data_IF_023375987377
#
_entry.id   IF_023375987377
#
_cell.length_a   1.000
_cell.length_b   1.000
_cell.length_c   1.000
_cell.angle_alpha   90.00
_cell.angle_beta   90.00
_cell.angle_gamma   90.00
#
_symmetry.space_group_name_H-M   'P 1'
#
loop_
_entity.id
_entity.type
_entity.pdbx_description
1 polymer ?
#
# COMPACT_ATOMS: atom_id res chain seq x y z
N UNK A 1 -12.28 -16.73 -0.80
CA UNK A 1 -11.25 -15.85 -1.16
C UNK A 1 -10.89 -16.67 -2.50
N UNK A 2 -10.67 -16.02 -3.84
CA UNK A 2 -9.80 -16.12 -4.97
C UNK A 2 -9.16 -15.08 -5.04
N UNK A 3 -7.58 -15.47 -4.92
CA UNK A 3 -6.72 -14.16 -5.25
C UNK A 3 -6.69 -13.98 -6.32
N UNK A 4 -6.62 -12.51 -6.56
CA UNK A 4 -5.85 -12.44 -8.37
C UNK A 4 -5.01 -12.83 -8.33
N UNK A 5 -4.36 -13.07 -9.73
CA UNK A 5 -2.81 -13.21 -10.39
C UNK A 5 -2.32 -12.22 -9.85
N UNK A 6 -1.42 -12.29 -8.85
CA UNK A 6 -0.33 -11.62 -8.38
C UNK A 6 0.98 -10.81 -9.46
N UNK A 7 -0.45 -10.12 -10.12
CA UNK A 7 0.99 -9.03 -10.86
C UNK A 7 0.96 -7.66 -10.78
N UNK A 8 2.16 -7.21 -11.05
CA UNK A 8 2.70 -5.75 -10.63
C UNK A 8 2.06 -4.78 -11.64
N UNK A 9 2.03 -3.40 -11.33
CA UNK A 9 1.41 -2.28 -12.03
C UNK A 9 2.55 -2.26 -13.52
N UNK A 10 3.44 -2.96 -13.78
CA UNK A 10 4.24 -3.03 -14.62
C UNK A 10 4.12 -3.95 -15.72
N UNK A 11 3.34 -5.01 -15.21
CA UNK A 11 2.83 -6.52 -16.31
C UNK A 11 3.81 -7.63 -15.62
N UNK A 12 4.84 -7.42 -14.82
CA UNK A 12 5.97 -8.06 -13.81
C UNK A 12 4.85 -9.32 -12.82
N UNK A 13 5.69 -10.58 -12.63
CA UNK A 13 5.70 -10.76 -10.73
C UNK A 13 5.55 -9.87 -9.98
N UNK A 14 4.89 -9.97 -9.37
CA UNK A 14 4.38 -9.26 -7.72
C UNK A 14 5.20 -9.49 -6.83
N UNK A 15 6.40 -8.45 -6.53
CA UNK A 15 7.11 -8.57 -5.58
C UNK A 15 6.82 -8.55 -4.26
N UNK A 16 7.19 -9.08 -3.15
CA UNK A 16 7.25 -8.97 -1.82
C UNK A 16 6.82 -6.65 -1.46
N UNK A 17 6.03 -6.92 -0.74
CA UNK A 17 6.32 -5.70 -0.04
C UNK A 17 6.95 -5.60 1.32
N UNK A 18 6.13 -6.27 1.98
CA UNK A 18 6.97 -6.25 3.59
C UNK A 18 6.63 -7.25 4.18
N UNK A 19 7.51 -8.33 5.23
CA UNK A 19 7.16 -9.45 5.53
C UNK A 19 7.85 -8.83 7.13
N UNK A 20 8.06 -7.82 6.77
CA UNK A 20 8.19 -7.21 8.83
C UNK A 20 8.03 -5.58 8.88
N UNK A 21 7.17 -5.23 8.78
CA UNK A 21 5.92 -5.80 9.47
C UNK A 21 5.35 -6.39 8.85
N UNK A 22 4.74 -7.76 8.99
CA UNK A 22 4.24 -8.48 7.95
C UNK A 22 2.51 -8.08 7.12
N UNK A 23 2.34 -7.71 5.95
CA UNK A 23 1.42 -6.91 5.11
C UNK A 23 0.37 -7.35 4.47
N UNK A 24 -0.29 -6.48 3.53
CA UNK A 24 -0.92 -7.55 2.62
C UNK A 24 -2.02 -7.82 3.07
N UNK A 25 -3.54 -7.61 2.68
CA UNK A 25 -5.04 -8.04 2.77
C UNK A 25 -4.88 -9.66 3.52
N UNK A 26 -3.73 -10.20 2.83
CA UNK A 26 -4.00 -11.95 3.27
C UNK A 26 -2.87 -12.27 3.89
N UNK A 27 -1.98 -11.21 4.56
CA UNK A 27 -0.94 -11.37 5.57
C UNK A 27 -0.22 -12.34 4.93
N UNK A 28 0.50 -12.29 4.03
CA UNK A 28 1.65 -12.87 2.41
C UNK A 28 2.70 -12.14 2.80
N UNK A 29 2.68 -11.00 3.17
CA UNK A 29 3.42 -9.99 2.93
C UNK A 29 3.50 -8.99 1.96
N UNK A 30 2.67 -9.30 0.56
CA UNK A 30 2.18 -9.08 -1.30
C UNK A 30 1.45 -7.91 -0.67
N UNK A 31 1.05 -7.15 -1.81
CA UNK A 31 -0.08 -6.49 -2.10
C UNK A 31 -1.19 -6.95 -2.93
N UNK A 32 -1.18 -8.58 -2.46
CA UNK A 32 -2.12 -9.29 -3.13
C UNK A 32 -3.68 -9.02 -2.61
N UNK A 33 -4.47 -9.09 -3.95
CA UNK A 33 -6.19 -8.45 -3.91
C UNK A 33 -7.25 -9.65 -3.83
N UNK A 34 -8.27 -9.32 -3.88
CA UNK A 34 -9.68 -9.95 -4.39
C UNK A 34 -10.70 -9.49 -4.55
N UNK A 35 -11.75 -9.55 -5.00
CA UNK A 35 -12.88 -9.34 -4.67
C UNK A 35 -14.01 -9.39 -3.29
N UNK A 36 -13.30 -9.71 -2.40
CA UNK A 36 -13.05 -9.43 -0.46
C UNK A 36 -12.29 -8.35 -0.43
N UNK A 37 -11.36 -7.76 -0.90
CA UNK A 37 -10.68 -6.91 -0.52
C UNK A 37 -11.33 -5.44 -0.70
N UNK A 38 -12.34 -5.16 -0.25
CA UNK A 38 -13.13 -4.11 -0.85
C UNK A 38 -12.15 -2.34 -0.85
N UNK A 39 -11.00 -2.75 0.47
CA UNK A 39 -10.22 -1.42 0.56
C UNK A 39 -9.51 -1.30 -0.61
N UNK A 40 -9.14 -2.58 -1.66
CA UNK A 40 -8.10 -2.22 -2.81
C UNK A 40 -6.84 -1.99 -1.95
N UNK A 41 -6.19 -3.11 -0.88
CA UNK A 41 -5.03 -2.76 -0.29
C UNK A 41 -3.80 -3.61 -1.14
N UNK A 42 -3.60 -2.22 -2.78
CA UNK A 42 -2.42 -2.90 -3.50
C UNK A 42 -2.09 -2.08 -3.78
N UNK A 43 -1.51 -0.91 -3.06
CA UNK A 43 -0.61 0.07 -3.38
C UNK A 43 0.73 -0.23 -2.49
N UNK A 44 2.23 -0.62 -2.43
CA UNK A 44 2.85 -0.60 -1.48
C UNK A 44 3.63 0.29 -1.08
N UNK A 45 3.57 1.03 -0.39
CA UNK A 45 4.43 2.68 0.21
C UNK A 45 5.34 2.23 1.21
N UNK A 46 5.90 3.54 0.95
CA UNK A 46 7.04 3.41 2.21
C UNK A 46 6.24 4.92 2.86
N UNK A 47 6.33 4.67 4.25
CA UNK A 47 4.99 5.16 5.23
C UNK A 47 6.10 6.05 5.46
N UNK A 48 5.74 7.44 6.04
CA UNK A 48 6.26 8.46 6.02
C UNK A 48 5.54 9.42 7.56
N UNK A 49 6.32 10.29 8.53
CA UNK A 49 5.54 10.56 9.64
C UNK A 49 4.23 11.88 9.23
N UNK A 50 4.71 12.59 8.25
CA UNK A 50 3.52 12.81 7.47
C UNK A 50 2.57 12.54 6.85
N UNK A 51 2.77 11.40 6.10
CA UNK A 51 1.38 10.59 5.96
C UNK A 51 0.74 9.96 6.97
N UNK A 52 1.60 9.46 8.00
CA UNK A 52 0.85 8.94 8.62
C UNK A 52 -0.12 9.36 9.56
N UNK A 53 0.24 10.63 9.85
CA UNK A 53 -0.67 11.65 10.51
C UNK A 53 -1.59 12.34 10.05
N UNK A 54 -1.65 12.42 8.41
CA UNK A 54 -2.71 12.74 7.76
C UNK A 54 -3.16 11.79 7.56
N UNK A 55 -2.88 10.21 7.32
CA UNK A 55 -4.20 8.65 7.25
C UNK A 55 -4.99 9.28 8.48
N UNK A 56 -4.17 9.22 10.08
CA UNK A 56 -5.03 9.56 11.29
C UNK A 56 -6.40 10.80 11.72
N UNK A 57 -6.00 11.89 10.44
CA UNK A 57 -6.45 13.03 10.52
C UNK A 57 -7.70 12.94 9.47
N UNK A 58 -7.59 11.66 8.25
CA UNK A 58 -8.37 11.49 7.73
C UNK A 58 -9.37 10.46 7.86
N UNK A 59 -9.41 9.58 9.33
CA UNK A 59 -10.41 8.35 9.69
C UNK A 59 -9.15 6.89 9.54
N UNK A 60 -8.30 7.13 8.85
CA UNK A 60 -7.63 5.50 8.64
C UNK A 60 -6.45 5.77 9.27
N UNK A 61 -6.70 5.32 10.70
CA UNK A 61 -5.29 5.27 11.86
C UNK A 61 -4.43 3.91 11.45
N UNK A 62 -3.32 4.15 11.26
CA UNK A 62 -2.56 3.31 10.43
C UNK A 62 -1.45 3.26 11.47
N UNK A 63 -0.99 3.70 12.72
CA UNK A 63 -0.30 4.10 14.06
C UNK A 63 -0.62 3.33 15.05
N UNK A 64 -1.79 3.09 15.51
CA UNK A 64 -2.21 2.86 16.69
C UNK A 64 -2.45 1.29 16.39
N UNK A 65 -1.75 0.24 17.21
CA UNK A 65 -1.86 -1.29 16.62
C UNK A 65 -3.23 -1.95 17.15
N UNK A 66 -4.11 -2.96 16.84
CA UNK A 66 -5.21 -3.71 16.88
C UNK A 66 -4.62 -4.98 16.61
N UNK A 67 -4.19 -5.72 17.51
CA UNK A 67 -3.86 -7.07 17.90
C UNK A 67 -4.65 -7.74 17.50
N UNK A 68 -6.19 -7.81 17.52
CA UNK A 68 -7.30 -8.52 17.85
C UNK A 68 -6.97 -9.22 15.62
N UNK A 69 -6.19 -7.66 14.79
CA UNK A 69 -5.86 -8.17 13.29
C UNK A 69 -4.86 -8.55 13.12
N UNK A 70 -3.78 -8.47 13.84
CA UNK A 70 -2.62 -8.96 13.74
C UNK A 70 -2.23 -7.57 13.02
N UNK A 71 -2.45 -6.52 13.51
CA UNK A 71 -2.04 -4.72 12.83
C UNK A 71 -0.84 -4.53 14.27
N UNK A 72 0.38 -4.35 13.98
CA UNK A 72 1.43 -3.40 14.89
C UNK A 72 0.98 -2.46 14.78
N UNK A 73 0.65 -1.79 13.90
CA UNK A 73 0.82 -0.11 13.36
C UNK A 73 1.90 -0.14 12.77
N UNK A 74 2.18 0.98 11.80
CA UNK A 74 2.59 1.24 10.89
C UNK A 74 3.82 2.02 11.24
N UNK A 75 5.35 2.40 11.16
CA UNK A 75 6.06 3.27 11.70
C UNK A 75 6.83 4.45 10.48
N UNK A 76 6.81 5.37 10.59
CA UNK A 76 7.63 5.79 9.59
C UNK A 76 8.81 5.24 9.22
N UNK A 77 9.39 4.94 7.52
CA UNK A 77 10.25 3.99 7.29
C UNK A 77 10.30 2.59 6.91
N UNK A 78 9.12 2.15 7.55
CA UNK A 78 8.30 0.62 7.19
C UNK A 78 7.42 1.06 5.93
N UNK A 79 7.39 -0.45 4.79
CA UNK A 79 6.70 -0.84 4.24
C UNK A 79 5.29 -1.19 4.05
N UNK A 80 4.19 -0.65 3.76
CA UNK A 80 3.08 -1.28 3.90
C UNK A 80 2.05 -1.18 2.34
N UNK A 81 1.35 -2.33 2.52
CA UNK A 81 0.29 -2.34 1.72
C UNK A 81 -1.22 -0.98 1.74
N UNK A 82 -1.31 -0.15 1.24
CA UNK A 82 -2.18 0.79 1.40
C UNK A 82 -3.56 0.44 0.42
N UNK A 83 -4.87 0.97 0.85
CA UNK A 83 -5.85 0.89 0.46
C UNK A 83 -5.49 2.23 -1.50
N UNK A 84 -6.02 1.73 -2.07
CA UNK A 84 -5.47 2.63 -3.67
C UNK A 84 -6.01 3.69 -3.34
N UNK A 85 -7.79 3.76 -3.01
CA UNK A 85 -8.28 5.07 -2.65
C UNK A 85 -7.65 5.93 -1.49
N UNK A 86 -6.96 5.53 -0.48
CA UNK A 86 -6.28 6.49 0.80
C UNK A 86 -5.11 6.78 0.14
N UNK A 87 -4.40 6.50 -1.12
CA UNK A 87 -3.26 6.76 -1.39
C UNK A 87 -3.86 8.18 -2.18
N UNK A 88 -4.37 7.86 -2.97
CA UNK A 88 -5.28 8.63 -4.16
C UNK A 88 -5.90 9.86 -3.59
N UNK A 89 -6.46 9.97 -2.14
CA UNK A 89 -6.60 10.72 -0.87
C UNK A 89 -5.36 11.65 -0.37
N UNK A 90 -4.62 10.89 -0.15
CA UNK A 90 -3.24 11.18 0.32
C UNK A 90 -2.49 12.11 -0.88
N UNK A 91 -2.06 11.99 -1.92
CA UNK A 91 -1.94 12.43 -2.68
C UNK A 91 -2.66 13.78 -3.37
N UNK A 92 -4.33 13.79 -3.38
CA UNK A 92 -4.81 15.19 -3.47
C UNK A 92 -4.68 16.56 -2.34
N UNK A 93 -4.11 15.50 -0.83
CA UNK A 93 -3.96 16.00 0.34
C UNK A 93 -2.24 16.92 -0.16
N UNK A 94 -1.91 16.49 -1.21
CA UNK A 94 -0.16 16.89 -0.80
C UNK A 94 0.87 16.12 -0.35
N UNK A 95 0.06 15.02 0.40
CA UNK A 95 1.18 13.84 1.49
C UNK A 95 1.41 12.64 1.05
N UNK A 96 1.07 12.39 -0.15
CA UNK A 96 1.63 11.00 -0.85
C UNK A 96 2.67 10.49 -0.52
N UNK A 97 2.54 9.58 -0.09
CA UNK A 97 4.22 8.43 0.56
C UNK A 97 4.80 7.93 -1.27
N UNK A 98 6.12 7.52 -1.11
CA UNK A 98 6.66 6.96 -2.70
C UNK A 98 5.97 5.83 -2.42
N UNK A 99 6.15 4.96 -3.51
CA UNK A 99 5.30 3.89 -4.46
C UNK A 99 6.28 2.77 -4.55
N UNK A 100 6.58 1.49 -4.02
CA UNK A 100 7.04 0.64 -4.97
C UNK A 100 6.65 -0.51 -5.83
N UNK A 101 6.91 -0.04 -7.45
CA UNK A 101 5.95 -0.11 -8.45
C UNK A 101 5.90 -1.68 -8.51
N UNK A 102 7.12 -2.34 -8.10
CA UNK A 102 7.42 -3.87 -8.45
C UNK A 102 6.60 -4.55 -7.50
N UNK A 103 6.11 -4.14 -6.08
CA UNK A 103 5.53 -4.23 -4.84
C UNK A 103 3.69 -4.06 -5.24
N UNK A 104 3.24 -3.46 -5.74
CA UNK A 104 2.05 -2.46 -6.38
C UNK A 104 1.40 -3.20 -7.04
N UNK A 105 0.39 -3.93 -7.04
CA UNK A 105 -0.59 -4.73 -7.60
C UNK A 105 -1.03 -3.92 -8.82
N UNK A 106 -1.36 -4.59 -10.45
CA UNK A 106 -2.06 -3.93 -11.03
C UNK A 106 -3.69 -3.21 -11.11
N UNK A 107 -4.31 -4.37 -9.91
CA UNK A 107 -5.70 -3.49 -9.79
C UNK A 107 -5.62 -2.40 -9.29
N UNK A 108 -4.87 -1.94 -8.56
CA UNK A 108 -4.53 -0.10 -8.32
C UNK A 108 -4.56 0.54 -9.17
N UNK A 109 -4.31 0.12 -10.44
CA UNK A 109 -4.45 1.09 -11.51
C UNK A 109 -6.28 1.26 -12.41
N UNK A 110 -7.19 0.54 -11.71
CA UNK A 110 -8.12 0.93 -11.36
C UNK A 110 -8.37 2.08 -10.60
N UNK A 111 -8.27 2.36 -9.85
CA UNK A 111 -8.19 3.49 -8.94
C UNK A 111 -7.31 4.61 -9.37
N UNK A 112 -5.75 4.15 -9.47
CA UNK A 112 -4.80 5.35 -9.66
C UNK A 112 -4.22 5.39 -11.30
N UNK A 113 -3.57 5.95 -12.50
CA UNK A 113 -3.18 6.12 -12.97
C UNK A 113 -1.99 5.72 -12.98
N UNK A 114 -0.82 4.85 -13.93
CA UNK A 114 0.05 4.15 -13.54
C UNK A 114 1.01 5.72 -13.77
N UNK A 115 0.86 6.21 -14.73
CA UNK A 115 1.62 7.75 -15.06
C UNK A 115 1.65 8.35 -13.55
N UNK A 116 1.21 8.41 -12.55
CA UNK A 116 1.06 8.94 -11.28
C UNK A 116 1.68 7.79 -10.34
N UNK A 117 1.57 6.74 -10.46
CA UNK A 117 2.46 6.28 -9.49
C UNK A 117 4.08 5.83 -10.18
N UNK A 118 4.00 6.27 -11.39
CA UNK A 118 5.82 5.98 -11.50
C UNK A 118 6.42 7.62 -10.85
N UNK A 119 5.47 8.81 -10.75
CA UNK A 119 6.12 10.22 -10.29
C UNK A 119 6.22 9.91 -8.91
N UNK A 120 6.04 8.84 -8.32
CA UNK A 120 6.22 8.80 -6.54
C UNK A 120 6.93 7.18 -6.84
N UNK A 121 7.35 7.32 -7.79
CA UNK A 121 8.49 5.93 -7.59
C UNK A 121 9.24 5.46 -6.30
N UNK A 122 9.42 4.84 -5.43
CA UNK A 122 10.46 5.10 -4.35
C UNK A 122 11.89 4.71 -5.49
N UNK A 123 13.15 4.99 -4.88
CA UNK A 123 14.09 4.39 -5.40
C UNK A 123 14.87 3.28 -4.67
N UNK A 124 15.22 1.82 -5.41
CA UNK A 124 15.67 0.59 -4.54
C UNK A 124 16.68 1.09 -3.10
N UNK A 125 17.10 2.23 -3.17
CA UNK A 125 18.22 2.34 -1.67
C UNK A 125 17.12 3.66 -0.26
N UNK A 126 16.20 3.55 -0.49
CA UNK A 126 15.28 4.15 0.21
C UNK A 126 14.56 3.43 1.48
#
# INVERSE_FOLDING_TARGET
MDMDESINVLGGPLAPCSTRPLTGFFRDGCCNTSDDDLGSHTVCVLATEEFLESQKQSGNDLITPWPQYAFPGVKPGERWCLCASRWLEAYRNGVAPKVFLESTHKRALEIIPLELLERFAADDFD
#
